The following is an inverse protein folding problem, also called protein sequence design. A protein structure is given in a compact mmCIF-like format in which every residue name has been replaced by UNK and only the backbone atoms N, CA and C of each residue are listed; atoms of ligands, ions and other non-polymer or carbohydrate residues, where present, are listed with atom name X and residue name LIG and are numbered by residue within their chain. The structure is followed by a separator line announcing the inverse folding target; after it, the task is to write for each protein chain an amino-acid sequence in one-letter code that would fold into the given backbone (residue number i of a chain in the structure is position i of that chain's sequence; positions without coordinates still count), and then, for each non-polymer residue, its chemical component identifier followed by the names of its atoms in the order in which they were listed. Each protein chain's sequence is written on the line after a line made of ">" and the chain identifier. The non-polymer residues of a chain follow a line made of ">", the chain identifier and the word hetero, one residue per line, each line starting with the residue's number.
data_IF_540023120040
#
_entry.id   IF_540023120040
#
_cell.length_a   1.000
_cell.length_b   1.000
_cell.length_c   1.000
_cell.angle_alpha   90.00
_cell.angle_beta   90.00
_cell.angle_gamma   90.00
#
_symmetry.space_group_name_H-M   'P 1'
#
loop_
_entity.id
_entity.type
_entity.pdbx_description
1 polymer ?
#
# COMPACT_ATOMS: atom_id res chain seq x y z
N UNK A 1 -5.23 -51.65 6.60
CA UNK A 1 -5.57 -50.55 5.22
C UNK A 1 -5.46 -49.56 5.36
N UNK A 2 -4.40 -48.56 5.03
CA UNK A 2 -4.06 -47.15 5.07
C UNK A 2 -4.84 -46.06 4.33
N UNK A 3 -5.33 -45.20 4.28
CA UNK A 3 -6.14 -44.33 3.45
C UNK A 3 -5.18 -43.06 3.89
N UNK A 4 -4.44 -42.75 3.04
CA UNK A 4 -3.77 -41.08 2.63
C UNK A 4 -4.61 -40.34 2.75
N UNK A 5 -4.42 -38.36 2.90
CA UNK A 5 -4.66 -37.46 2.45
C UNK A 5 -5.77 -36.47 3.78
N UNK A 6 -5.82 -35.33 4.29
CA UNK A 6 -4.48 -34.44 3.70
C UNK A 6 -3.70 -33.52 5.15
N UNK A 7 -2.38 -33.67 4.94
CA UNK A 7 -1.93 -32.85 5.64
C UNK A 7 -1.03 -31.66 5.22
N UNK A 8 -0.69 -30.79 4.50
CA UNK A 8 -0.84 -29.31 4.33
C UNK A 8 -1.27 -28.29 3.73
N UNK A 9 -1.92 -27.61 4.64
CA UNK A 9 -1.52 -26.02 3.76
C UNK A 9 -1.16 -24.84 4.58
N UNK A 10 -0.10 -25.54 4.99
CA UNK A 10 0.82 -24.70 6.44
C UNK A 10 2.41 -24.44 5.87
N UNK A 11 2.27 -24.92 4.80
CA UNK A 11 4.10 -24.30 4.19
C UNK A 11 3.81 -23.74 2.73
N UNK A 12 3.31 -23.70 2.88
CA UNK A 12 3.00 -22.51 0.93
C UNK A 12 3.23 -20.56 1.48
N UNK A 13 3.03 -20.50 2.63
CA UNK A 13 2.79 -19.09 2.94
C UNK A 13 4.26 -18.74 3.56
N UNK A 14 4.99 -19.48 3.77
CA UNK A 14 6.45 -19.13 4.04
C UNK A 14 7.76 -19.48 3.46
N UNK A 15 7.40 -19.63 2.21
CA UNK A 15 9.26 -19.75 1.34
C UNK A 15 8.49 -18.75 -0.14
N UNK A 16 7.74 -17.72 -0.03
CA UNK A 16 8.47 -16.47 -1.06
C UNK A 16 9.29 -15.22 -0.59
N UNK A 17 9.67 -15.88 0.10
CA UNK A 17 10.72 -14.71 0.30
C UNK A 17 12.25 -15.71 0.34
N UNK A 18 12.82 -16.28 -0.51
CA UNK A 18 14.41 -16.23 -0.19
C UNK A 18 14.63 -16.44 -2.28
N UNK A 19 15.59 -15.76 -2.80
CA UNK A 19 16.06 -15.75 -3.88
C UNK A 19 15.20 -14.59 -4.76
N UNK A 20 15.84 -13.40 -4.44
CA UNK A 20 15.76 -12.08 -5.47
C UNK A 20 17.09 -11.60 -5.16
N UNK A 21 17.94 -11.29 -5.91
CA UNK A 21 19.38 -11.35 -5.83
C UNK A 21 20.00 -10.60 -5.06
N UNK A 22 21.05 -10.65 -4.28
CA UNK A 22 21.90 -10.09 -3.64
C UNK A 22 22.89 -8.93 -4.47
N UNK A 23 22.33 -8.12 -4.50
CA UNK A 23 22.98 -6.63 -4.96
C UNK A 23 23.70 -6.68 -3.75
N UNK A 24 24.89 -6.95 -3.53
CA UNK A 24 26.21 -6.57 -2.46
C UNK A 24 26.07 -5.38 -2.71
N UNK A 25 24.96 -4.57 -1.96
CA UNK A 25 26.20 -2.74 -1.44
C UNK A 25 26.93 -3.45 -0.81
N UNK A 26 28.31 -3.02 -1.17
CA UNK A 26 29.28 -3.13 -0.56
C UNK A 26 29.47 -1.70 0.36
N UNK A 27 28.91 -1.55 1.01
CA UNK A 27 29.54 -0.42 2.16
C UNK A 27 30.84 -0.41 2.37
N UNK A 28 31.30 0.24 1.30
CA UNK A 28 32.44 0.35 1.28
C UNK A 28 32.72 1.35 2.56
N UNK A 29 33.63 1.19 3.88
CA UNK A 29 33.84 1.20 5.07
C UNK A 29 34.82 2.52 4.97
N UNK A 30 34.46 3.49 4.61
CA UNK A 30 36.04 4.46 4.68
C UNK A 30 34.69 5.50 5.06
N UNK A 31 34.58 6.01 6.41
CA UNK A 31 33.34 6.54 7.36
C UNK A 31 33.43 7.98 7.15
N UNK A 32 32.42 8.17 6.17
CA UNK A 32 31.94 9.42 5.74
C UNK A 32 30.90 10.12 6.50
N UNK A 33 31.65 10.94 7.17
CA UNK A 33 31.18 11.95 8.62
C UNK A 33 29.81 12.49 8.70
N UNK A 34 28.94 11.30 9.60
CA UNK A 34 27.78 11.53 10.19
C UNK A 34 27.45 12.74 10.05
N UNK A 35 27.37 13.71 8.92
CA UNK A 35 26.37 15.42 9.63
C UNK A 35 24.71 14.88 10.23
N UNK A 36 25.24 15.29 11.80
CA UNK A 36 23.67 15.43 12.31
C UNK A 36 23.55 16.95 12.46
N UNK A 37 22.19 17.26 11.45
CA UNK A 37 21.70 18.52 11.67
C UNK A 37 21.46 19.34 13.11
N UNK A 38 21.25 20.15 13.25
CA UNK A 38 20.79 20.79 14.54
C UNK A 38 19.52 20.96 15.16
N UNK A 39 18.73 19.27 14.45
CA UNK A 39 17.53 18.65 14.88
C UNK A 39 17.62 17.69 15.26
N UNK A 40 19.32 17.28 15.13
CA UNK A 40 19.20 15.48 15.75
C UNK A 40 19.09 14.68 14.59
N UNK A 41 18.68 15.10 13.60
CA UNK A 41 18.58 14.50 12.07
C UNK A 41 20.08 14.03 11.68
N UNK A 42 20.27 12.51 11.44
CA UNK A 42 21.49 11.86 10.72
C UNK A 42 20.95 12.12 9.44
N UNK A 43 22.01 13.08 8.41
CA UNK A 43 22.37 12.62 7.11
C UNK A 43 22.84 12.20 6.66
N UNK A 44 22.90 11.10 5.33
CA UNK A 44 23.55 10.21 4.59
C UNK A 44 23.58 10.69 2.95
N UNK A 45 24.81 10.89 2.47
CA UNK A 45 24.56 11.24 1.26
C UNK A 45 25.16 9.80 0.38
N UNK A 46 23.79 9.48 -0.42
CA UNK A 46 24.36 8.68 -1.57
C UNK A 46 25.81 9.70 -2.26
N UNK A 47 26.34 9.25 -2.81
CA UNK A 47 27.54 9.21 -3.95
C UNK A 47 27.77 8.92 -5.11
N UNK A 48 26.97 7.42 -4.88
CA UNK A 48 27.01 6.97 -6.42
C UNK A 48 25.97 5.92 -6.94
N UNK A 49 25.31 6.80 -8.30
CA UNK A 49 24.12 5.90 -8.64
C UNK A 49 24.52 4.16 -8.51
N UNK A 50 23.34 3.63 -8.58
CA UNK A 50 23.54 2.11 -8.54
C UNK A 50 22.58 1.84 -9.62
N UNK A 51 22.90 0.36 -10.86
CA UNK A 51 21.62 -0.39 -11.30
C UNK A 51 21.06 -0.75 -10.06
N UNK A 52 19.51 -0.05 -10.63
CA UNK A 52 18.48 -1.09 -9.67
C UNK A 52 18.06 -2.51 -10.02
N UNK A 53 17.82 -2.78 -8.71
CA UNK A 53 17.82 -4.46 -8.30
C UNK A 53 16.37 -4.72 -9.56
N UNK A 54 16.41 -6.32 -9.97
CA UNK A 54 15.43 -6.39 -10.43
C UNK A 54 13.65 -5.95 -10.32
N UNK A 55 13.92 -6.56 -8.56
CA UNK A 55 12.67 -6.30 -8.21
C UNK A 55 11.88 -4.95 -7.73
N UNK A 56 12.72 -3.51 -7.70
CA UNK A 56 12.47 -2.79 -8.33
C UNK A 56 12.02 -1.90 -9.28
N UNK A 57 12.19 -2.34 -10.34
CA UNK A 57 11.86 -2.34 -11.52
C UNK A 57 10.70 -2.95 -11.95
N UNK A 58 10.15 -4.10 -11.36
CA UNK A 58 8.77 -4.94 -11.18
C UNK A 58 8.08 -3.86 -10.04
N UNK A 59 7.99 -3.58 -9.05
CA UNK A 59 7.66 -2.62 -8.23
C UNK A 59 7.25 -1.18 -8.91
N UNK A 60 7.98 -0.81 -10.04
CA UNK A 60 7.82 0.10 -10.90
C UNK A 60 6.30 0.00 -11.66
N UNK A 61 6.75 -1.31 -12.72
CA UNK A 61 5.85 -1.84 -13.44
C UNK A 61 4.58 -1.98 -12.73
N UNK A 62 4.23 -2.21 -11.11
CA UNK A 62 3.14 -2.62 -10.61
C UNK A 62 2.75 -1.35 -10.49
N UNK A 63 3.47 -0.34 -9.43
CA UNK A 63 2.45 0.85 -9.37
C UNK A 63 2.08 1.31 -10.57
N UNK A 64 2.46 1.41 -11.76
CA UNK A 64 1.80 1.87 -13.08
C UNK A 64 0.77 1.26 -13.04
N UNK A 65 0.41 -0.28 -12.91
CA UNK A 65 -0.84 -0.37 -13.20
C UNK A 65 -1.67 -0.30 -11.65
N UNK A 66 -1.45 -0.24 -10.95
CA UNK A 66 -2.34 -0.03 -9.42
C UNK A 66 -3.05 1.61 -9.39
N UNK A 67 -2.19 2.30 -10.09
CA UNK A 67 -2.86 3.86 -10.22
C UNK A 67 -4.35 4.04 -11.12
N UNK A 68 -4.26 2.70 -12.28
CA UNK A 68 -5.30 3.05 -13.53
C UNK A 68 -6.21 1.81 -12.68
N UNK A 69 -5.68 1.26 -11.84
CA UNK A 69 -6.89 -0.15 -11.60
C UNK A 69 -7.58 0.29 -10.39
N UNK A 70 -6.77 1.54 -9.34
CA UNK A 70 -7.51 2.07 -8.28
C UNK A 70 -8.97 3.43 -9.13
N UNK A 71 -8.07 3.92 -10.11
CA UNK A 71 -9.49 5.16 -10.96
C UNK A 71 -10.43 4.13 -11.41
N UNK A 72 -10.29 2.87 -12.41
CA UNK A 72 -11.32 1.92 -12.38
C UNK A 72 -12.36 1.35 -11.55
N UNK A 73 -11.88 1.13 -10.20
CA UNK A 73 -12.80 0.88 -8.83
C UNK A 73 -12.87 1.78 -8.17
N UNK A 74 -12.52 2.93 -8.20
CA UNK A 74 -13.46 4.19 -7.90
C UNK A 74 -14.60 4.47 -8.69
N UNK A 75 -14.38 4.71 -9.99
CA UNK A 75 -15.23 4.91 -11.33
C UNK A 75 -16.47 4.12 -11.12
N UNK A 76 -16.21 2.43 -10.60
CA UNK A 76 -17.68 1.86 -10.64
C UNK A 76 -18.08 1.21 -9.07
N UNK A 77 -17.78 1.86 -7.99
CA UNK A 77 -18.05 1.47 -6.54
C UNK A 77 -18.15 3.15 -6.18
N UNK A 78 -18.33 4.41 -6.27
CA UNK A 78 -18.38 5.41 -5.82
C UNK A 78 -18.65 6.31 -6.82
N UNK A 79 -19.88 7.50 -6.01
CA UNK A 79 -20.39 8.66 -6.70
C UNK A 79 -19.67 9.76 -6.37
N UNK A 80 -19.99 10.77 -7.46
CA UNK A 80 -19.00 11.92 -7.87
C UNK A 80 -18.16 12.55 -6.11
N UNK A 81 -19.50 12.51 -5.41
CA UNK A 81 -19.21 13.15 -4.01
C UNK A 81 -18.35 12.50 -2.88
N UNK A 82 -18.00 11.07 -3.57
CA UNK A 82 -17.00 10.42 -3.10
C UNK A 82 -17.95 9.39 -1.82
N UNK A 83 -18.84 9.10 -1.90
CA UNK A 83 -20.25 8.06 -1.52
C UNK A 83 -19.98 6.90 -2.08
N UNK A 84 -20.19 5.85 -1.26
CA UNK A 84 -19.89 4.51 -1.54
C UNK A 84 -21.46 4.56 -2.29
N UNK A 85 -20.99 3.53 -3.55
CA UNK A 85 -22.72 2.72 -4.21
C UNK A 85 -22.25 1.52 -3.53
N UNK A 86 -23.36 1.88 -2.29
CA UNK A 86 -23.46 0.66 -1.03
C UNK A 86 -25.51 0.73 -0.71
N UNK A 87 -25.45 0.61 0.38
CA UNK A 87 -26.89 0.80 0.87
C UNK A 87 -27.40 1.83 1.29
N UNK A 88 -28.79 1.89 1.33
CA UNK A 88 -29.62 2.92 2.05
C UNK A 88 -29.68 3.01 3.28
N UNK A 89 -29.32 1.96 3.97
CA UNK A 89 -29.86 2.17 5.45
C UNK A 89 -28.50 1.01 6.15
N UNK A 90 -28.65 1.13 7.53
CA UNK A 90 -27.18 0.99 8.03
C UNK A 90 -28.15 -0.95 9.07
N UNK A 91 -27.52 -1.84 8.99
CA UNK A 91 -28.50 -2.69 9.22
C UNK A 91 -27.91 -3.48 10.85
N UNK A 92 -26.98 -2.89 11.65
CA UNK A 92 -26.52 -3.65 12.68
C UNK A 92 -24.85 -2.98 13.53
N UNK A 93 -24.66 -3.36 13.91
CA UNK A 93 -23.12 -2.41 14.85
C UNK A 93 -21.86 -3.02 14.10
N UNK A 94 -21.96 -3.70 12.90
CA UNK A 94 -20.69 -4.62 12.08
C UNK A 94 -20.31 -4.12 11.20
N UNK A 95 -19.37 -3.97 10.11
CA UNK A 95 -18.82 -3.91 9.10
C UNK A 95 -18.79 -2.08 9.06
N UNK A 96 -18.58 -1.21 9.48
CA UNK A 96 -18.54 0.10 9.78
C UNK A 96 -17.09 0.54 9.20
N UNK A 97 -15.85 -0.61 9.74
CA UNK A 97 -14.71 -0.37 8.62
C UNK A 97 -14.73 -0.59 7.40
N UNK A 98 -15.49 -1.82 7.20
CA UNK A 98 -15.66 -1.33 5.30
C UNK A 98 -15.23 -0.29 4.74
N UNK A 99 -16.20 0.54 4.68
CA UNK A 99 -16.35 1.60 4.18
C UNK A 99 -15.15 2.34 3.95
N UNK A 100 -14.33 2.85 4.99
CA UNK A 100 -12.79 2.66 4.69
C UNK A 100 -11.51 1.71 4.30
N UNK A 101 -11.81 0.69 5.04
CA UNK A 101 -10.93 -0.35 4.34
C UNK A 101 -10.65 -0.58 2.84
N UNK A 102 -12.25 0.04 2.23
CA UNK A 102 -12.19 0.26 0.69
C UNK A 102 -11.22 0.54 0.07
N UNK A 103 -10.22 1.68 1.14
CA UNK A 103 -9.49 2.80 0.21
C UNK A 103 -7.94 3.13 1.42
N UNK A 104 -7.78 1.86 2.24
CA UNK A 104 -6.63 2.32 3.75
C UNK A 104 -5.63 2.17 2.41
N UNK A 105 -5.15 1.26 1.75
CA UNK A 105 -3.84 1.17 0.95
C UNK A 105 -3.69 2.64 -0.25
N UNK A 106 -4.56 3.04 -0.44
CA UNK A 106 -4.19 4.27 -1.33
C UNK A 106 -3.03 5.05 -0.90
N UNK A 107 -3.28 6.11 0.38
CA UNK A 107 -2.06 6.71 0.95
C UNK A 107 -0.88 6.17 1.05
N UNK A 108 -0.75 4.54 1.35
CA UNK A 108 0.24 3.68 1.56
C UNK A 108 0.93 3.94 0.53
N UNK A 109 0.58 3.38 -1.35
CA UNK A 109 0.58 3.65 -2.60
C UNK A 109 1.45 5.03 -2.81
N UNK A 110 0.51 5.83 -2.47
CA UNK A 110 0.99 7.49 -2.27
C UNK A 110 2.27 7.10 -1.96
N UNK A 111 2.83 7.25 -0.75
CA UNK A 111 3.70 7.31 0.84
C UNK A 111 4.93 6.57 -0.48
N UNK A 112 4.92 5.35 -0.66
CA UNK A 112 5.73 4.45 -1.18
C UNK A 112 6.15 4.64 -2.70
N UNK A 113 5.71 6.08 -3.52
CA UNK A 113 6.12 6.72 -4.71
C UNK A 113 5.07 6.28 -6.05
N UNK A 114 3.54 6.11 -5.59
CA UNK A 114 3.14 6.11 -6.63
C UNK A 114 2.57 7.63 -6.67
N UNK A 115 1.24 7.64 -7.54
CA UNK A 115 0.62 8.70 -7.99
C UNK A 115 0.14 9.34 -6.68
N UNK A 116 0.82 10.67 -6.18
CA UNK A 116 0.10 11.83 -5.50
C UNK A 116 -0.87 11.66 -5.60
N UNK A 117 -1.99 11.98 -6.70
CA UNK A 117 -3.21 12.34 -6.87
C UNK A 117 -3.73 11.48 -6.17
N UNK A 118 -3.46 10.00 -6.16
CA UNK A 118 -4.44 9.08 -5.45
C UNK A 118 -4.34 9.60 -3.76
N UNK A 119 -3.44 9.94 -3.27
CA UNK A 119 -3.48 10.82 -1.81
C UNK A 119 -4.61 11.65 -1.54
N UNK A 120 -4.94 12.77 -2.38
CA UNK A 120 -6.15 13.84 -2.43
C UNK A 120 -7.29 12.83 -2.98
N UNK A 121 -7.38 11.83 -3.76
CA UNK A 121 -8.74 10.85 -4.17
C UNK A 121 -8.60 10.61 -2.35
N UNK A 122 -8.05 9.53 -2.07
CA UNK A 122 -8.54 8.85 -1.04
C UNK A 122 -9.24 9.80 0.30
N UNK A 123 -8.53 10.88 0.97
CA UNK A 123 -8.92 12.09 1.01
C UNK A 123 -10.31 12.24 1.11
N UNK A 124 -10.45 12.70 -0.29
CA UNK A 124 -12.03 12.73 -0.65
C UNK A 124 -12.68 11.76 -0.32
N UNK A 125 -12.61 10.48 -0.34
CA UNK A 125 -13.63 9.38 -0.70
C UNK A 125 -13.63 9.10 0.80
N UNK A 126 -12.21 9.03 2.12
CA UNK A 126 -12.48 9.28 3.13
C UNK A 126 -13.57 10.11 4.12
N UNK A 127 -13.65 11.24 3.50
CA UNK A 127 -14.70 12.10 3.63
C UNK A 127 -16.01 11.94 3.05
N UNK A 128 -16.05 11.49 2.18
CA UNK A 128 -17.27 10.73 1.63
C UNK A 128 -17.91 9.65 2.52
N UNK A 129 -17.02 8.76 2.86
CA UNK A 129 -17.70 7.53 3.82
C UNK A 129 -18.32 7.92 5.09
N UNK A 130 -16.97 9.37 5.51
CA UNK A 130 -17.60 9.70 6.66
C UNK A 130 -18.86 10.54 7.19
N UNK A 131 -19.43 10.85 5.92
CA UNK A 131 -20.75 11.95 5.79
C UNK A 131 -21.96 10.79 5.51
N UNK A 132 -21.56 9.84 4.63
CA UNK A 132 -22.44 8.65 4.71
C UNK A 132 -22.62 7.87 6.04
N UNK A 133 -21.89 7.55 6.51
CA UNK A 133 -21.62 6.95 7.42
C UNK A 133 -22.23 7.46 9.27
N UNK A 134 -22.22 8.72 9.36
CA UNK A 134 -22.90 10.12 10.05
C UNK A 134 -24.40 10.06 9.24
N UNK A 135 -24.57 9.49 8.17
CA UNK A 135 -26.07 9.62 8.00
C UNK A 135 -26.36 8.69 8.14
N UNK A 136 -25.96 7.11 8.43
CA UNK A 136 -26.64 6.05 9.34
C UNK A 136 -26.81 6.26 10.82
N UNK A 137 -26.12 7.44 11.40
CA UNK A 137 -25.85 7.18 12.58
C UNK A 137 -24.89 6.65 13.66
N UNK A 138 -23.95 6.12 12.33
CA UNK A 138 -22.48 5.65 12.76
C UNK A 138 -21.66 6.79 13.47
#
# INVERSE_FOLDING_TARGET
>A
MMIYWIKKPIQVILSLIIILGTSSASIGQESPGTWVDDKGITTFRLENQGVPPHWALLERQLFDQLYPAALEFIAKYTNPDGTLNWRDEWPGIDGSDDGYESFYNYPLFSALGGSMKLDSIARHLWDGVTRQFTGYGQ
#
